data_IF_061677395593
#
_entry.id   IF_061677395593
#
_cell.length_a   1.000
_cell.length_b   1.000
_cell.length_c   1.000
_cell.angle_alpha   90.00
_cell.angle_beta   90.00
_cell.angle_gamma   90.00
#
_symmetry.space_group_name_H-M   'P 1'
#
loop_
_entity.id
_entity.type
_entity.pdbx_description
1 polymer ?
#
# COMPACT_ATOMS: atom_id res chain seq x y z
N UNK A 1 -27.23 6.06 2.82
CA UNK A 1 -27.73 4.65 2.10
C UNK A 1 -25.95 4.89 1.73
N UNK A 2 -25.05 5.10 0.84
CA UNK A 2 -23.63 5.37 0.13
C UNK A 2 -23.18 4.99 1.60
N UNK A 3 -23.13 5.77 2.38
CA UNK A 3 -22.24 6.01 3.57
C UNK A 3 -22.09 5.01 4.48
N UNK A 4 -23.23 4.50 4.70
CA UNK A 4 -23.52 3.20 5.77
C UNK A 4 -22.87 2.18 4.90
N UNK A 5 -23.12 1.80 3.44
CA UNK A 5 -22.06 0.85 2.81
C UNK A 5 -21.10 0.55 2.77
N UNK A 6 -20.01 1.85 2.75
CA UNK A 6 -18.30 2.45 3.23
C UNK A 6 -18.17 1.82 4.20
N UNK A 7 -18.79 2.11 5.29
CA UNK A 7 -18.35 1.89 6.96
C UNK A 7 -19.18 0.67 6.94
N UNK A 8 -19.78 -0.20 6.44
CA UNK A 8 -20.13 -1.37 6.84
C UNK A 8 -18.91 -2.50 6.16
N UNK A 9 -18.50 -2.26 4.84
CA UNK A 9 -17.62 -3.13 4.31
C UNK A 9 -16.21 -2.89 5.00
N UNK A 10 -16.07 -1.61 4.97
CA UNK A 10 -15.11 -1.42 6.08
C UNK A 10 -14.71 -2.26 7.33
N UNK A 11 -15.62 -2.28 8.13
CA UNK A 11 -15.82 -3.22 9.35
C UNK A 11 -15.68 -4.30 9.50
N UNK A 12 -16.58 -4.63 7.86
CA UNK A 12 -16.73 -6.56 7.79
C UNK A 12 -14.83 -6.64 7.62
N UNK A 13 -14.41 -6.05 6.61
CA UNK A 13 -13.04 -6.23 5.88
C UNK A 13 -12.03 -6.57 7.55
N UNK A 14 -11.96 -5.55 7.99
CA UNK A 14 -11.80 -5.29 9.38
C UNK A 14 -11.87 -6.01 10.86
N UNK A 15 -13.09 -6.94 10.65
CA UNK A 15 -13.43 -8.20 11.45
C UNK A 15 -12.96 -9.20 10.83
N UNK A 16 -12.71 -9.39 9.80
CA UNK A 16 -11.84 -10.87 9.17
C UNK A 16 -11.14 -11.34 10.00
N UNK A 17 -10.71 -12.53 10.33
CA UNK A 17 -10.09 -13.35 11.21
C UNK A 17 -8.27 -12.61 10.77
N UNK A 18 -8.21 -13.13 9.61
CA UNK A 18 -6.51 -12.46 8.40
C UNK A 18 -6.56 -11.33 8.89
N UNK A 19 -6.98 -10.39 9.12
CA UNK A 19 -6.68 -8.79 9.28
C UNK A 19 -5.89 -8.59 10.42
N UNK A 20 -6.08 -8.99 11.72
CA UNK A 20 -5.55 -8.77 12.75
C UNK A 20 -3.99 -9.75 12.87
N UNK A 21 -4.30 -10.47 12.02
CA UNK A 21 -2.80 -11.82 11.74
C UNK A 21 -2.18 -11.12 11.17
N UNK A 22 -2.53 -10.71 9.88
CA UNK A 22 -1.85 -9.86 9.11
C UNK A 22 -1.07 -8.48 9.82
N UNK A 23 -1.47 -8.07 10.28
CA UNK A 23 -1.13 -6.67 11.26
C UNK A 23 0.21 -7.52 12.26
N UNK A 24 -0.29 -8.68 12.94
CA UNK A 24 0.85 -9.13 13.97
C UNK A 24 1.91 -9.58 12.92
N UNK A 25 1.85 -10.08 12.43
CA UNK A 25 2.88 -11.10 11.23
C UNK A 25 3.96 -9.57 11.07
N UNK A 26 3.30 -8.47 10.16
CA UNK A 26 3.76 -7.42 9.57
C UNK A 26 4.82 -6.10 11.06
N UNK A 27 3.80 -6.59 12.02
CA UNK A 27 5.06 -5.81 13.24
C UNK A 27 5.81 -6.71 13.68
N UNK A 28 5.53 -7.96 14.19
CA UNK A 28 7.05 -8.42 14.02
C UNK A 28 7.82 -8.84 12.94
N UNK A 29 7.85 -8.75 11.70
CA UNK A 29 8.42 -8.51 10.35
C UNK A 29 9.31 -7.26 10.68
N UNK A 30 8.64 -6.33 10.91
CA UNK A 30 9.16 -5.05 11.28
C UNK A 30 9.91 -4.88 12.44
N UNK A 31 9.57 -5.74 13.53
CA UNK A 31 10.81 -5.42 14.51
C UNK A 31 11.91 -6.35 14.73
N UNK A 32 12.08 -6.97 13.54
CA UNK A 32 12.88 -7.74 13.42
C UNK A 32 14.25 -7.36 12.69
N UNK A 33 13.59 -6.65 11.65
CA UNK A 33 14.23 -6.18 10.34
C UNK A 33 15.35 -5.05 10.86
N UNK A 34 17.05 -5.26 10.91
CA UNK A 34 18.29 -4.48 11.57
C UNK A 34 18.37 -3.81 12.79
N UNK A 35 19.34 -3.43 12.70
CA UNK A 35 19.96 -2.88 14.33
C UNK A 35 19.89 -1.70 14.72
N UNK A 36 19.24 -0.78 13.97
CA UNK A 36 19.55 0.81 13.83
C UNK A 36 18.44 1.14 15.35
N UNK A 37 19.22 2.03 16.13
CA UNK A 37 18.12 2.30 17.43
C UNK A 37 17.42 3.10 17.41
N UNK A 38 16.42 2.87 17.52
CA UNK A 38 15.40 3.90 17.21
C UNK A 38 14.31 2.85 16.47
N UNK A 39 12.76 3.41 16.81
CA UNK A 39 11.75 2.63 16.40
C UNK A 39 11.91 3.30 14.78
N UNK A 40 11.71 4.55 14.67
CA UNK A 40 11.34 5.33 13.54
C UNK A 40 12.76 4.84 12.33
N UNK A 41 13.60 4.83 12.65
CA UNK A 41 14.86 4.16 12.04
C UNK A 41 14.49 2.62 11.65
N UNK A 42 13.58 1.69 12.37
CA UNK A 42 13.24 0.68 12.11
C UNK A 42 12.28 0.66 11.23
N UNK A 43 10.90 1.28 11.28
CA UNK A 43 9.84 1.83 10.41
C UNK A 43 10.40 2.32 9.00
N UNK A 44 11.58 2.59 9.03
CA UNK A 44 12.21 3.46 7.76
C UNK A 44 12.74 2.26 6.99
N UNK A 45 13.43 1.65 7.53
CA UNK A 45 14.25 0.23 7.03
C UNK A 45 13.13 -0.94 7.02
N UNK A 46 12.36 -0.80 8.10
CA UNK A 46 10.73 -1.40 6.55
C UNK A 46 10.19 -1.46 6.08
N UNK A 47 10.22 -0.04 5.78
CA UNK A 47 9.41 0.70 4.47
C UNK A 47 10.38 0.92 3.58
N UNK A 48 11.08 1.41 3.38
CA UNK A 48 12.48 2.00 2.71
C UNK A 48 12.56 0.80 1.67
N UNK A 49 13.01 -0.51 2.27
CA UNK A 49 13.49 -1.99 1.58
C UNK A 49 15.29 -1.22 1.55
N UNK A 50 15.90 -2.31 1.95
CA UNK A 50 17.27 -1.62 2.36
C UNK A 50 18.28 -1.48 1.29
N UNK A 51 19.24 -0.19 0.83
CA UNK A 51 19.44 -0.51 -0.39
C UNK A 51 20.14 -1.21 -0.75
N UNK A 52 20.83 -2.32 -0.39
CA UNK A 52 21.06 -3.18 -0.96
C UNK A 52 20.29 -4.26 -1.60
N UNK A 53 18.90 -3.88 -1.36
CA UNK A 53 18.39 -5.05 -2.91
C UNK A 53 18.11 -4.39 -4.01
N UNK A 54 19.04 -3.57 -4.33
CA UNK A 54 19.02 -2.95 -5.58
C UNK A 54 20.42 -3.07 -5.97
N UNK A 55 21.36 -3.87 -5.40
CA UNK A 55 22.76 -4.41 -5.27
C UNK A 55 22.85 -5.46 -5.95
N UNK A 56 23.53 -5.90 -7.05
CA UNK A 56 24.22 -7.10 -7.35
C UNK A 56 25.00 -8.19 -6.30
N UNK A 57 25.07 -8.96 -5.54
CA UNK A 57 23.55 -9.71 -5.59
C UNK A 57 22.67 -9.48 -4.85
N UNK A 58 21.47 -9.93 -5.79
CA UNK A 58 19.79 -9.63 -4.75
C UNK A 58 19.65 -10.69 -3.12
N UNK A 59 19.78 -9.96 -2.15
CA UNK A 59 19.12 -10.52 -0.82
C UNK A 59 18.00 -10.79 -1.10
N UNK A 60 17.24 -12.44 -1.28
CA UNK A 60 15.92 -12.77 -1.68
C UNK A 60 15.62 -12.51 -0.15
N UNK A 61 16.31 -13.23 0.94
CA UNK A 61 15.70 -13.12 2.53
C UNK A 61 15.29 -11.72 2.58
N UNK A 62 15.74 -10.89 2.20
CA UNK A 62 15.30 -9.12 2.56
C UNK A 62 14.43 -8.55 2.13
N UNK A 63 14.22 -9.20 0.27
CA UNK A 63 13.31 -8.66 -0.13
C UNK A 63 11.87 -9.47 0.21
N UNK A 64 11.84 -10.52 0.44
CA UNK A 64 10.72 -11.46 0.91
C UNK A 64 10.12 -10.36 2.07
N UNK A 65 11.17 -10.36 3.08
CA UNK A 65 10.64 -10.05 4.19
C UNK A 65 10.17 -8.43 4.43
N UNK A 66 10.32 -7.53 3.62
CA UNK A 66 9.86 -6.38 2.73
C UNK A 66 8.70 -6.76 2.01
N UNK A 67 8.29 -7.76 1.07
CA UNK A 67 6.96 -7.38 0.54
C UNK A 67 6.09 -8.39 1.12
N UNK A 68 6.33 -9.07 2.41
CA UNK A 68 5.18 -9.86 2.69
C UNK A 68 4.58 -8.66 3.52
N UNK A 69 4.37 -7.39 4.61
CA UNK A 69 3.18 -6.67 4.86
C UNK A 69 2.67 -6.21 3.83
N UNK A 70 2.71 -6.06 2.59
CA UNK A 70 2.33 -5.38 1.63
C UNK A 70 1.38 -6.33 1.28
N UNK A 71 1.87 -8.08 0.88
CA UNK A 71 1.24 -8.64 -0.25
C UNK A 71 0.10 -9.37 0.60
N UNK A 72 0.22 -9.44 2.43
CA UNK A 72 -0.54 -10.16 2.91
C UNK A 72 -1.82 -9.03 3.21
N UNK A 73 -1.80 -7.47 2.88
CA UNK A 73 -3.02 -6.36 2.40
C UNK A 73 -3.14 -6.72 1.57
N UNK A 74 -2.66 -6.83 0.53
CA UNK A 74 -3.39 -6.93 -1.52
C UNK A 74 -3.98 -8.15 -1.26
N UNK A 75 -3.42 -9.99 -0.38
CA UNK A 75 -4.36 -11.02 -0.77
C UNK A 75 -5.81 -10.83 0.13
N UNK A 76 -5.66 -9.58 1.35
CA UNK A 76 -6.75 -9.52 2.26
C UNK A 76 -7.88 -8.73 1.20
N UNK A 77 -7.49 -7.86 0.52
CA UNK A 77 -8.02 -7.03 -0.35
C UNK A 77 -8.67 -7.73 -1.41
N UNK A 78 -7.85 -8.39 -2.38
CA UNK A 78 -8.07 -9.53 -3.49
C UNK A 78 -9.67 -10.69 -2.93
N UNK A 79 -9.14 -11.32 -1.51
CA UNK A 79 -10.39 -11.69 -1.57
C UNK A 79 -11.15 -11.70 -1.16
N UNK A 80 -11.53 -10.30 -0.17
CA UNK A 80 -12.52 -9.68 0.38
C UNK A 80 -13.54 -8.91 -1.22
N UNK A 81 -12.77 -8.37 -2.07
CA UNK A 81 -13.68 -7.63 -3.98
C UNK A 81 -13.84 -9.06 -4.38
N UNK A 82 -13.43 -10.29 -4.30
CA UNK A 82 -13.99 -11.43 -5.09
C UNK A 82 -14.96 -11.70 -4.65
N UNK A 83 -15.03 -12.08 -3.24
CA UNK A 83 -16.12 -11.91 -2.81
C UNK A 83 -17.67 -11.06 -2.81
N UNK A 84 -17.24 -9.76 -2.73
CA UNK A 84 -17.80 -8.85 -3.15
C UNK A 84 -18.90 -8.32 -4.58
N UNK A 85 -17.44 -8.93 -5.57
CA UNK A 85 -17.94 -9.13 -6.86
C UNK A 85 -18.88 -10.21 -7.33
N UNK A 86 -18.79 -11.27 -6.78
CA UNK A 86 -19.58 -12.42 -6.88
C UNK A 86 -20.85 -12.19 -6.62
N UNK A 87 -20.89 -11.16 -4.99
CA UNK A 87 -22.23 -10.67 -4.94
C UNK A 87 -22.60 -9.42 -5.70
N UNK A 88 -21.97 -8.67 -5.78
CA UNK A 88 -22.62 -7.68 -7.25
C UNK A 88 -22.85 -7.89 -8.12
N UNK A 89 -23.09 -8.94 -8.46
CA UNK A 89 -23.67 -9.88 -9.80
C UNK A 89 -25.15 -9.76 -9.34
N UNK A 90 -25.59 -9.88 -7.78
CA UNK A 90 -27.00 -9.86 -7.37
C UNK A 90 -27.18 -8.35 -7.12
N UNK A 91 -26.49 -7.54 -6.65
CA UNK A 91 -26.41 -6.13 -5.83
C UNK A 91 -26.15 -5.33 -6.90
N UNK A 92 -25.96 -5.18 -7.84
CA UNK A 92 -25.72 -4.02 -9.05
C UNK A 92 -27.31 -3.16 -8.98
N UNK A 93 -27.87 -2.23 -8.50
CA UNK A 93 -28.91 -1.52 -9.12
C UNK A 93 -28.55 -1.43 -11.18
N UNK A 94 -29.79 -1.60 -11.53
CA UNK A 94 -30.01 -1.48 -12.92
C UNK A 94 -29.65 0.02 -13.22
N UNK A 95 -29.21 0.88 -12.22
CA UNK A 95 -28.85 2.45 -12.04
C UNK A 95 -27.93 3.01 -11.51
N UNK A 96 -27.17 2.18 -11.13
CA UNK A 96 -25.67 3.00 -10.66
C UNK A 96 -25.05 2.20 -11.61
N UNK A 97 -23.67 4.02 -12.26
CA UNK A 97 -22.44 3.64 -12.79
C UNK A 97 -21.50 2.46 -12.17
N UNK A 98 -21.15 1.62 -12.83
CA UNK A 98 -20.18 0.80 -12.44
C UNK A 98 -18.71 1.63 -12.14
N UNK A 99 -18.24 2.60 -11.87
CA UNK A 99 -17.63 4.09 -11.92
C UNK A 99 -17.98 4.35 -10.06
N UNK A 100 -19.07 4.67 -10.23
CA UNK A 100 -19.36 4.90 -8.54
C UNK A 100 -19.28 3.90 -8.04
N UNK A 101 -19.67 2.33 -8.27
CA UNK A 101 -19.73 1.20 -7.54
C UNK A 101 -18.53 1.07 -7.54
N UNK A 102 -17.15 1.07 -8.20
CA UNK A 102 -15.46 0.98 -7.85
C UNK A 102 -15.13 1.91 -6.94
N UNK A 103 -15.43 2.79 -7.60
CA UNK A 103 -15.00 4.07 -6.65
C UNK A 103 -15.66 3.68 -5.15
N UNK A 104 -16.70 3.35 -4.78
CA UNK A 104 -17.41 3.30 -3.11
C UNK A 104 -16.08 2.21 -3.08
N UNK A 105 -15.57 0.90 -3.67
CA UNK A 105 -14.80 0.11 -3.15
C UNK A 105 -13.41 0.47 -3.11
N UNK A 106 -12.72 1.39 -3.63
CA UNK A 106 -11.87 2.17 -3.55
C UNK A 106 -11.78 2.91 -2.23
N UNK A 107 -13.10 3.41 -1.91
CA UNK A 107 -12.81 4.66 -0.53
C UNK A 107 -12.64 3.24 0.29
N UNK A 108 -13.39 2.08 1.04
CA UNK A 108 -13.65 1.73 1.35
C UNK A 108 -12.28 0.70 1.60
N UNK A 109 -11.57 0.27 1.14
CA UNK A 109 -10.03 0.06 0.78
C UNK A 109 -9.30 0.93 1.33
N UNK A 110 -9.35 2.34 1.07
CA UNK A 110 -8.15 3.21 1.98
C UNK A 110 -8.55 3.34 2.77
N UNK A 111 -9.78 3.36 3.34
CA UNK A 111 -9.57 3.67 4.40
C UNK A 111 -8.98 2.00 5.56
N UNK A 112 -8.89 1.27 4.83
CA UNK A 112 -8.57 -0.08 5.62
C UNK A 112 -7.01 0.25 5.34
N UNK A 113 -6.58 0.81 4.36
CA UNK A 113 -4.92 0.89 4.21
C UNK A 113 -4.69 1.71 5.25
N UNK A 114 -5.66 2.70 4.92
CA UNK A 114 -5.24 3.68 6.51
C UNK A 114 -4.67 3.04 7.80
N UNK A 115 -6.17 2.46 8.35
CA UNK A 115 -5.94 1.40 9.38
C UNK A 115 -4.80 0.26 9.69
N UNK A 116 -4.35 -0.18 8.53
CA UNK A 116 -3.47 -1.15 8.53
C UNK A 116 -2.11 -0.88 8.79
N UNK A 117 -1.88 0.46 7.92
CA UNK A 117 -0.56 1.20 7.87
C UNK A 117 -0.62 1.68 9.64
N UNK A 118 -1.39 2.28 9.98
CA UNK A 118 -1.09 3.15 11.57
C UNK A 118 -0.96 2.24 12.35
N UNK A 119 -2.09 0.96 12.14
CA UNK A 119 -1.57 -0.03 13.07
C UNK A 119 -0.25 -0.93 13.30
N UNK A 120 0.01 -1.32 11.95
CA UNK A 120 1.38 -1.77 12.30
C UNK A 120 2.64 -0.45 12.31
N UNK A 121 2.80 0.43 12.10
CA UNK A 121 3.29 1.83 12.76
C UNK A 121 3.55 2.49 14.25
N UNK A 122 2.20 1.88 14.64
CA UNK A 122 2.00 2.33 15.97
C UNK A 122 2.66 0.86 16.91
N UNK A 123 2.26 -0.31 16.20
CA UNK A 123 2.85 -1.50 16.57
C UNK A 123 3.97 -1.70 16.55
N UNK A 124 4.76 -1.11 16.02
CA UNK A 124 6.15 -1.23 15.68
C UNK A 124 7.05 -0.44 16.52
N UNK A 125 6.41 1.10 16.80
CA UNK A 125 6.92 1.76 17.85
C UNK A 125 6.68 0.92 19.20
N UNK A 126 5.45 0.95 19.47
CA UNK A 126 5.42 0.14 21.09
C UNK A 126 6.46 -1.33 21.09
N UNK A 127 6.58 -1.72 20.24
CA UNK A 127 7.43 -3.02 20.65
C UNK A 127 8.68 -2.94 20.38
N UNK A 128 9.19 -1.40 20.16
CA UNK A 128 10.54 -0.98 19.94
C UNK A 128 10.77 -0.06 21.45
N UNK A 129 10.00 0.58 22.33
CA UNK A 129 9.40 1.02 23.16
C UNK A 129 9.64 -0.21 24.05
N UNK A 130 9.22 -1.38 24.12
CA UNK A 130 9.29 -2.13 24.95
C UNK A 130 10.64 -3.16 25.08
N UNK A 131 11.42 -2.80 24.26
CA UNK A 131 12.91 -3.58 23.64
C UNK A 131 13.72 -2.72 24.19
N UNK A 132 14.06 -1.46 23.91
CA UNK A 132 14.94 -1.06 23.56
C UNK A 132 14.62 0.37 24.56
N UNK A 133 13.56 0.90 25.58
CA UNK A 133 13.23 1.58 26.39
C UNK A 133 12.59 3.25 25.56
N UNK A 134 12.36 3.71 26.73
CA UNK A 134 11.37 5.42 26.51
C UNK A 134 12.30 5.54 25.51
N UNK A 135 13.52 6.32 25.52
CA UNK A 135 14.62 6.97 25.18
C UNK A 135 14.63 7.09 23.21
N UNK A 136 13.94 5.73 23.56
CA UNK A 136 14.43 5.21 21.62
C UNK A 136 13.45 6.06 20.87
N UNK A 137 12.14 6.61 21.61
CA UNK A 137 11.22 7.35 21.13
C UNK A 137 11.30 8.86 20.59
N UNK A 138 12.81 9.60 20.78
CA UNK A 138 13.27 10.65 20.60
C UNK A 138 14.01 10.70 19.45
N UNK A 139 14.93 9.53 19.16
CA UNK A 139 15.63 9.11 17.92
C UNK A 139 15.44 9.61 17.15
N UNK A 140 15.98 10.63 16.05
CA UNK A 140 15.41 10.76 14.54
C UNK A 140 16.93 10.06 13.78
N UNK A 141 16.49 9.64 12.54
CA UNK A 141 17.50 8.63 11.75
C UNK A 141 18.11 10.66 11.46
N UNK A 142 17.27 11.00 10.91
CA UNK A 142 17.49 12.60 10.66
C UNK A 142 17.80 13.47 11.33
N UNK A 143 18.29 14.71 10.73
CA UNK A 143 19.25 15.76 11.34
C UNK A 143 17.94 16.85 10.70
N UNK A 144 17.54 17.47 11.90
CA UNK A 144 16.59 18.62 11.87
C UNK A 144 15.04 18.11 11.82
N UNK A 145 14.74 16.96 12.02
CA UNK A 145 13.19 16.22 12.28
C UNK A 145 12.92 15.97 13.30
N UNK A 146 11.92 15.98 13.80
CA UNK A 146 11.27 15.19 15.28
C UNK A 146 11.26 14.12 14.66
N UNK A 147 11.19 13.31 15.80
CA UNK A 147 10.76 11.66 15.42
C UNK A 147 9.02 11.52 15.10
N UNK A 148 9.08 12.48 15.70
CA UNK A 148 6.70 11.94 15.45
C UNK A 148 6.48 12.45 14.71
N UNK A 149 7.18 14.10 14.21
CA UNK A 149 6.91 14.29 12.59
C UNK A 149 7.30 13.55 11.52
N UNK A 150 8.62 12.70 11.70
CA UNK A 150 8.55 11.49 10.76
C UNK A 150 8.04 10.80 10.49
N UNK A 151 7.82 10.28 11.31
CA UNK A 151 6.62 9.04 11.82
C UNK A 151 5.04 9.35 10.66
N UNK A 152 5.03 10.54 10.99
CA UNK A 152 3.47 10.53 10.10
C UNK A 152 3.42 11.20 8.76
N UNK A 153 4.75 11.20 8.84
CA UNK A 153 5.27 11.76 7.26
C UNK A 153 5.41 10.37 6.42
N UNK A 154 6.12 9.22 7.04
CA UNK A 154 6.65 7.90 6.91
C UNK A 154 4.97 7.65 6.27
N UNK A 155 4.26 7.28 7.29
CA UNK A 155 2.82 7.34 7.21
C UNK A 155 1.56 7.21 6.58
N UNK A 156 2.11 8.60 6.15
CA UNK A 156 0.87 9.00 5.33
C UNK A 156 1.56 9.26 3.75
N UNK A 157 2.45 9.14 3.77
CA UNK A 157 3.29 8.45 2.10
C UNK A 157 2.91 7.31 2.20
N UNK A 158 2.80 6.17 2.98
CA UNK A 158 2.85 4.82 2.35
C UNK A 158 1.42 4.50 2.07
N UNK A 159 0.38 5.59 3.09
CA UNK A 159 -0.70 5.41 2.88
C UNK A 159 -1.28 5.66 1.48
N UNK A 160 -1.15 6.98 0.98
CA UNK A 160 -0.89 7.37 -0.31
C UNK A 160 -0.34 6.43 -1.71
N UNK A 161 0.52 5.72 -1.47
CA UNK A 161 1.52 5.06 -2.71
C UNK A 161 0.53 3.94 -2.23
N UNK A 162 0.05 2.76 -1.25
CA UNK A 162 -0.86 1.93 -1.00
C UNK A 162 -1.60 1.87 -1.70
N UNK A 163 -2.52 3.04 -0.91
CA UNK A 163 -4.49 3.76 -1.70
C UNK A 163 -4.27 3.16 -2.85
N UNK A 164 -3.10 3.64 -3.80
CA UNK A 164 -3.28 4.12 -5.66
C UNK A 164 -2.78 2.71 -6.19
N UNK A 165 -1.68 1.72 -5.48
CA UNK A 165 -1.66 0.54 -5.62
C UNK A 165 -2.60 -0.70 -5.83
N UNK A 166 -3.40 -0.39 -4.54
CA UNK A 166 -5.06 -1.35 -4.26
C UNK A 166 -6.14 -0.91 -5.05
N UNK A 167 -6.16 0.51 -5.48
CA UNK A 167 -7.18 0.72 -7.00
C UNK A 167 -6.94 0.60 -7.49
N UNK A 168 -5.42 0.43 -8.22
CA UNK A 168 -5.11 -0.25 -9.39
C UNK A 168 -5.32 -1.74 -9.21
N UNK A 169 -5.06 -2.56 -8.23
CA UNK A 169 -5.30 -3.82 -8.44
C UNK A 169 -7.09 -4.37 -8.26
N UNK A 170 -7.85 -3.19 -7.44
CA UNK A 170 -9.41 -3.05 -7.38
C UNK A 170 -9.67 -2.92 -9.25
N UNK A 171 -8.97 -2.08 -10.25
CA UNK A 171 -9.47 -2.32 -11.51
C UNK A 171 -9.15 -3.57 -12.06
N UNK A 172 -7.69 -4.19 -12.26
CA UNK A 172 -7.50 -5.31 -12.73
C UNK A 172 -8.54 -6.64 -12.42
N UNK A 173 -8.85 -6.87 -11.07
CA UNK A 173 -9.55 -7.31 -10.39
C UNK A 173 -11.66 -6.99 -11.15
N UNK A 174 -11.75 -6.26 -11.03
CA UNK A 174 -12.82 -5.64 -12.25
C UNK A 174 -13.14 -5.99 -13.45
N UNK A 175 -11.92 -6.06 -13.92
CA UNK A 175 -11.74 -6.60 -15.35
C UNK A 175 -11.90 -8.13 -15.08
N UNK A 176 -10.94 -8.51 -14.87
CA UNK A 176 -11.01 -10.15 -14.83
C UNK A 176 -11.68 -10.73 -14.19
N UNK A 177 -12.69 -10.33 -13.20
CA UNK A 177 -13.26 -11.01 -11.98
C UNK A 177 -12.30 -12.30 -11.02
N UNK A 178 -11.28 -12.30 -11.26
CA UNK A 178 -10.29 -12.87 -10.31
C UNK A 178 -9.42 -12.06 -9.59
N UNK A 179 -9.28 -12.67 -8.38
CA UNK A 179 -8.27 -11.53 -7.18
C UNK A 179 -6.96 -12.05 -7.13
N UNK A 180 -6.46 -13.71 -7.90
CA UNK A 180 -4.83 -13.55 -7.89
C UNK A 180 -4.63 -12.65 -8.81
N UNK A 181 -5.22 -12.32 -10.18
CA UNK A 181 -4.46 -11.42 -11.30
C UNK A 181 -4.35 -9.44 -11.01
N UNK A 182 -5.63 -9.90 -9.82
CA UNK A 182 -4.89 -8.28 -9.19
C UNK A 182 -4.28 -8.41 -8.25
N UNK A 183 -3.64 -9.57 -7.75
CA UNK A 183 -2.97 -9.37 -6.61
C UNK A 183 -0.93 -9.40 -7.54
N UNK A 184 -1.27 -9.99 -8.56
CA UNK A 184 -0.24 -10.42 -8.98
C UNK A 184 -0.05 -8.71 -9.89
N UNK A 185 -0.85 -7.79 -10.44
CA UNK A 185 -1.08 -6.65 -10.51
C UNK A 185 0.13 -5.52 -9.66
N UNK A 186 -0.83 -5.89 -8.23
CA UNK A 186 -0.16 -5.22 -7.01
C UNK A 186 1.39 -5.36 -7.18
N UNK A 187 1.81 -6.89 -6.93
CA UNK A 187 3.09 -7.44 -6.67
C UNK A 187 3.86 -7.15 -7.65
N UNK A 188 3.36 -7.18 -8.82
CA UNK A 188 4.28 -6.90 -10.22
C UNK A 188 4.70 -5.51 -10.02
N UNK A 189 3.48 -4.01 -9.64
CA UNK A 189 3.99 -2.85 -9.58
C UNK A 189 5.18 -2.61 -8.28
N UNK A 190 5.03 -3.51 -7.56
CA UNK A 190 6.08 -3.55 -6.23
C UNK A 190 7.09 -3.84 -6.26
N UNK A 191 7.56 -4.99 -7.31
CA UNK A 191 8.57 -5.57 -7.46
C UNK A 191 9.61 -5.07 -9.12
N UNK A 192 8.53 -4.55 -9.57
CA UNK A 192 9.17 -3.67 -10.95
C UNK A 192 10.75 -2.37 -10.26
N UNK A 193 10.27 -2.40 -9.65
CA UNK A 193 11.55 -1.32 -8.94
C UNK A 193 12.45 -2.35 -8.74
N UNK A 194 12.94 -3.48 -8.41
CA UNK A 194 13.79 -4.45 -7.82
C UNK A 194 15.11 -4.94 -9.49
N UNK A 195 14.29 -4.63 -10.67
CA UNK A 195 14.75 -5.14 -11.70
C UNK A 195 15.28 -4.34 -12.58
N UNK A 196 14.97 -2.71 -11.85
CA UNK A 196 15.78 -1.63 -12.53
C UNK A 196 17.19 -0.95 -12.23
N UNK A 197 18.12 -0.04 -12.79
CA UNK A 197 19.32 -0.08 -12.43
C UNK A 197 19.08 1.16 -11.62
N UNK A 198 19.68 1.58 -10.19
CA UNK A 198 19.64 2.38 -9.48
C UNK A 198 18.80 3.80 -9.39
N UNK A 199 19.46 4.17 -10.82
CA UNK A 199 19.42 5.43 -11.60
C UNK A 199 17.87 5.63 -11.65
N UNK A 200 17.44 4.63 -12.17
CA UNK A 200 15.56 4.58 -12.65
C UNK A 200 14.99 3.79 -11.73
N UNK A 201 15.55 3.38 -10.62
CA UNK A 201 14.55 1.97 -10.04
C UNK A 201 13.87 3.54 -8.48
N UNK A 202 14.76 4.46 -8.57
CA UNK A 202 14.24 5.53 -7.53
C UNK A 202 13.13 5.88 -7.94
N UNK A 203 12.53 5.51 -9.26
CA UNK A 203 11.62 6.33 -10.06
C UNK A 203 10.39 5.47 -9.65
N UNK A 204 10.15 4.24 -9.51
CA UNK A 204 9.40 2.83 -9.85
C UNK A 204 8.44 2.52 -8.16
N UNK A 205 7.37 2.23 -8.49
CA UNK A 205 6.24 2.17 -7.39
C UNK A 205 6.75 1.45 -6.10
N UNK A 206 7.61 0.53 -6.57
CA UNK A 206 8.22 -0.34 -4.98
C UNK A 206 9.82 0.07 -4.87
N UNK A 207 10.21 0.94 -5.30
CA UNK A 207 11.04 1.69 -4.56
C UNK A 207 10.41 3.46 -3.81
N UNK A 208 9.42 3.62 -4.14
CA UNK A 208 8.77 4.38 -3.31
C UNK A 208 8.71 4.86 -1.79
N UNK A 209 9.35 3.84 -1.17
CA UNK A 209 9.68 4.05 0.15
C UNK A 209 10.94 4.24 0.32
N UNK A 210 11.96 4.00 -0.79
CA UNK A 210 13.04 3.74 -0.50
C UNK A 210 14.04 4.99 -0.09
N UNK A 211 13.59 6.28 -1.13
CA UNK A 211 14.49 7.54 -1.12
C UNK A 211 14.46 8.14 0.10
N UNK A 212 15.15 7.78 1.07
CA UNK A 212 15.37 8.47 2.39
C UNK A 212 17.04 8.12 3.41
N UNK A 213 17.80 7.77 2.23
CA UNK A 213 19.16 7.50 2.75
C UNK A 213 20.40 8.64 1.88
N UNK A 214 19.55 9.45 1.11
CA UNK A 214 20.80 10.32 0.32
C UNK A 214 19.65 11.29 0.26
N UNK A 215 21.12 12.12 -0.08
CA UNK A 215 21.07 13.92 0.25
C UNK A 215 19.78 15.20 -0.62
N UNK A 216 18.51 13.98 -0.72
CA UNK A 216 17.83 14.55 -1.81
C UNK A 216 16.46 14.93 -1.19
N UNK A 217 16.37 14.80 0.10
CA UNK A 217 15.00 14.59 0.99
C UNK A 217 14.85 16.77 1.27
N UNK A 218 16.12 17.02 1.19
CA UNK A 218 16.82 18.42 0.90
C UNK A 218 16.28 19.50 0.17
N UNK A 219 15.62 18.72 -0.86
CA UNK A 219 14.85 19.31 -2.03
C UNK A 219 13.49 18.99 -2.37
N UNK A 220 12.66 20.06 -2.11
CA UNK A 220 11.27 19.74 -1.99
C UNK A 220 10.76 19.19 -3.71
N UNK A 221 11.20 18.85 -4.66
CA UNK A 221 11.02 18.11 -5.94
C UNK A 221 10.58 16.71 -5.92
N UNK A 222 10.74 15.78 -4.61
CA UNK A 222 10.94 14.39 -4.17
C UNK A 222 9.49 14.33 -4.11
N UNK A 223 8.85 15.51 -3.30
CA UNK A 223 7.35 15.19 -2.49
C UNK A 223 6.26 15.50 -4.06
N UNK A 224 6.91 16.49 -4.80
CA UNK A 224 5.71 16.37 -5.72
C UNK A 224 5.69 15.44 -6.71
N UNK A 225 6.96 14.76 -7.00
CA UNK A 225 7.09 13.40 -7.66
C UNK A 225 6.59 12.70 -7.60
N UNK A 226 6.33 12.27 -6.32
CA UNK A 226 5.56 11.45 -5.51
C UNK A 226 3.96 11.48 -5.46
N UNK A 227 3.69 12.40 -5.61
CA UNK A 227 2.22 12.62 -5.50
C UNK A 227 1.59 12.88 -6.73
N UNK A 228 2.93 12.97 -8.40
CA UNK A 228 2.28 13.21 -9.51
C UNK A 228 2.35 11.61 -9.89
N UNK A 229 3.40 10.53 -9.57
CA UNK A 229 3.24 9.25 -9.61
C UNK A 229 2.16 8.38 -9.51
N UNK A 230 1.69 8.97 -7.75
CA UNK A 230 0.68 8.61 -7.56
C UNK A 230 -0.39 8.74 -7.82
N UNK A 231 -0.93 10.06 -8.93
CA UNK A 231 -1.92 10.13 -9.08
C UNK A 231 -1.53 9.40 -10.76
N UNK A 232 -0.64 9.13 -11.42
CA UNK A 232 -0.78 8.39 -12.71
C UNK A 232 -0.91 6.90 -13.07
N UNK A 233 -0.51 6.34 -11.24
CA UNK A 233 -1.03 4.95 -11.21
C UNK A 233 -2.56 5.32 -10.68
N UNK A 234 -3.22 6.35 -10.52
CA UNK A 234 -4.41 6.40 -10.02
C UNK A 234 -5.10 6.79 -11.52
N UNK A 235 -4.74 7.62 -12.12
CA UNK A 235 -5.08 7.62 -13.25
C UNK A 235 -5.53 6.40 -14.67
N UNK A 236 -4.07 5.36 -14.29
CA UNK A 236 -4.32 4.26 -15.16
C UNK A 236 -5.45 3.27 -14.55
N UNK A 237 -5.32 3.10 -13.20
CA UNK A 237 -6.90 3.08 -13.20
C UNK A 237 -8.05 2.94 -13.30
N UNK A 238 -7.96 4.40 -13.33
CA UNK A 238 -9.76 5.09 -13.83
C UNK A 238 -9.72 5.12 -15.34
N UNK A 239 -8.52 4.91 -16.05
CA UNK A 239 -8.83 5.15 -17.59
C UNK A 239 -8.95 3.71 -17.82
N UNK A 240 -8.55 2.45 -17.41
CA UNK A 240 -8.95 0.84 -17.57
C UNK A 240 -10.39 0.99 -17.10
N UNK A 241 -11.11 1.67 -16.05
CA UNK A 241 -12.53 1.54 -15.79
C UNK A 241 -13.20 2.00 -16.96
N UNK A 242 -13.02 3.46 -17.15
CA UNK A 242 -13.61 4.14 -18.22
C UNK A 242 -13.38 2.93 -19.45
N UNK A 243 -12.40 3.05 -20.00
CA UNK A 243 -12.08 2.51 -21.07
C UNK A 243 -13.06 0.69 -21.01
N UNK A 244 -13.39 -0.06 -20.12
CA UNK A 244 -13.87 -1.34 -19.80
C UNK A 244 -15.30 -0.75 -19.65
N UNK A 245 -15.83 0.91 -19.29
CA UNK A 245 -17.25 0.73 -19.48
C UNK A 245 -17.91 1.28 -20.42
N UNK A 246 -17.31 1.91 -20.93
CA UNK A 246 -17.23 2.45 -22.69
C UNK A 246 -17.59 1.30 -23.26
N UNK A 247 -16.41 0.23 -23.77
CA UNK A 247 -16.73 -0.98 -24.28
C UNK A 247 -17.79 -1.76 -24.06
N UNK A 248 -17.86 -1.90 -22.52
CA UNK A 248 -19.14 -2.62 -22.09
C UNK A 248 -20.79 -2.15 -22.63
N UNK A 249 -20.95 -1.15 -22.49
CA UNK A 249 -21.81 0.24 -22.99
C UNK A 249 -22.17 -0.21 -24.71
N UNK A 250 -20.98 -0.17 -25.40
CA UNK A 250 -20.84 -0.17 -26.86
C UNK A 250 -22.00 -1.84 -27.50
N UNK A 251 -21.08 -3.01 -26.51
CA UNK A 251 -21.79 -4.70 -26.66
C UNK A 251 -23.10 -4.84 -25.97
N UNK A 252 -23.81 -3.55 -25.57
CA UNK A 252 -25.14 -4.36 -24.84
C UNK A 252 -25.99 -3.04 -25.62
N UNK A 253 -25.14 -1.92 -26.48
CA UNK A 253 -26.09 -1.09 -27.50
C UNK A 253 -26.14 -1.40 -28.98
N UNK A 254 -25.21 -2.49 -29.09
CA UNK A 254 -25.49 -3.07 -30.67
C UNK A 254 -25.18 -4.33 -30.12
#
# INVERSE_FOLDING_TARGET
MVHNDIIRRTKNMMRSPIFPIAIALSILIGVIQTPDRGWVGRLYTFQAGQPYMFQEPINLELLMSWIFPHAFLSILIGKCMEADLQFARFMLPRYTSAFQWWFRQCVATWLLVSVYYIAINAGICMFSILRDGAAVLWISPIRNIHAFTLLWLITGMQVIVMCALTSMQLSFQSLTKISALGVASFLLCMLLSVFFPVKGAEYLPGSWMMIVRSNLVNEYDGYLLWVACALSVLFIGIVIVITYIGYRMRKNYW
#
